data_IF_990352766257
#
_entry.id   IF_990352766257
#
_cell.length_a   1.000
_cell.length_b   1.000
_cell.length_c   1.000
_cell.angle_alpha   90.00
_cell.angle_beta   90.00
_cell.angle_gamma   90.00
#
_symmetry.space_group_name_H-M   'P 1'
#
loop_
_entity.id
_entity.type
_entity.pdbx_description
1 polymer ?
#
# COMPACT_ATOMS: atom_id res chain seq x y z
N UNK A 1 21.48 -25.26 40.17
CA UNK A 1 20.97 -26.71 38.88
C UNK A 1 21.18 -25.40 37.53
N UNK A 2 21.65 -25.56 36.58
CA UNK A 2 21.54 -25.84 35.41
C UNK A 2 20.09 -25.95 34.98
N UNK A 3 19.34 -25.65 34.13
CA UNK A 3 18.13 -25.96 33.61
C UNK A 3 18.18 -26.93 32.13
N UNK A 4 18.40 -27.70 32.48
CA UNK A 4 19.18 -28.18 30.55
C UNK A 4 17.78 -28.60 29.48
N UNK A 5 17.24 -28.40 28.59
CA UNK A 5 16.42 -28.69 27.66
C UNK A 5 16.33 -29.29 26.26
N UNK A 6 15.70 -30.34 25.95
CA UNK A 6 15.69 -31.25 25.28
C UNK A 6 15.41 -30.27 23.99
N UNK A 7 15.84 -30.64 22.57
CA UNK A 7 15.83 -30.12 21.33
C UNK A 7 15.74 -31.50 20.30
N UNK A 8 14.53 -32.20 19.60
CA UNK A 8 14.68 -32.58 18.33
C UNK A 8 15.17 -31.90 17.28
N UNK A 9 16.61 -32.51 16.65
CA UNK A 9 16.72 -32.09 15.41
C UNK A 9 17.39 -32.96 14.37
N UNK A 10 17.40 -33.51 13.13
CA UNK A 10 17.64 -34.36 12.41
C UNK A 10 18.00 -35.18 12.87
N UNK A 11 16.89 -36.00 13.28
CA UNK A 11 17.08 -37.47 14.03
C UNK A 11 17.67 -37.65 15.47
N UNK A 12 18.11 -36.47 16.06
CA UNK A 12 18.86 -36.85 17.25
C UNK A 12 18.14 -35.85 17.93
N UNK A 13 18.27 -36.46 19.34
CA UNK A 13 17.66 -35.32 20.74
C UNK A 13 19.14 -34.59 21.28
N UNK A 14 19.36 -33.47 21.42
CA UNK A 14 20.51 -32.35 21.76
C UNK A 14 19.73 -31.89 22.95
N UNK A 15 21.02 -31.45 24.24
CA UNK A 15 20.27 -30.64 25.01
C UNK A 15 20.83 -29.43 24.94
N UNK A 16 20.14 -28.66 25.25
CA UNK A 16 20.26 -27.38 25.20
C UNK A 16 20.62 -26.24 26.11
N UNK A 17 21.06 -25.64 26.49
CA UNK A 17 20.55 -24.76 27.67
C UNK A 17 19.46 -24.01 27.47
N UNK A 18 18.98 -23.04 28.86
CA UNK A 18 17.71 -22.67 28.89
C UNK A 18 17.80 -21.32 27.96
N UNK A 19 18.91 -20.39 28.14
CA UNK A 19 19.20 -19.57 27.08
C UNK A 19 19.10 -19.63 25.76
N UNK A 20 19.55 -20.63 25.15
CA UNK A 20 19.18 -20.90 23.54
C UNK A 20 17.64 -21.12 23.74
N UNK A 21 17.40 -22.12 24.22
CA UNK A 21 15.85 -22.35 24.20
C UNK A 21 14.82 -21.50 24.05
N UNK A 22 15.41 -20.29 25.04
CA UNK A 22 14.50 -18.91 25.18
C UNK A 22 14.79 -18.10 23.94
N UNK A 23 15.96 -17.87 23.33
CA UNK A 23 16.50 -17.81 22.07
C UNK A 23 15.20 -18.16 21.03
N UNK A 24 15.63 -19.15 20.65
CA UNK A 24 14.68 -19.99 19.59
C UNK A 24 13.56 -19.90 19.65
N UNK A 25 12.54 -20.01 21.05
CA UNK A 25 11.39 -19.66 21.34
C UNK A 25 11.36 -18.11 20.74
N UNK A 26 12.45 -17.48 20.93
CA UNK A 26 11.91 -16.09 20.71
C UNK A 26 11.66 -15.76 19.02
N UNK A 27 12.54 -16.27 18.83
CA UNK A 27 12.87 -16.31 17.19
C UNK A 27 11.23 -17.28 16.52
N UNK A 28 11.09 -17.95 17.10
CA UNK A 28 9.65 -19.00 16.23
C UNK A 28 8.27 -17.64 16.72
N UNK A 29 8.10 -17.46 18.02
CA UNK A 29 6.69 -16.45 17.83
C UNK A 29 7.09 -15.01 16.92
N UNK A 30 8.29 -14.47 17.26
CA UNK A 30 8.97 -13.38 16.62
C UNK A 30 7.78 -13.61 14.77
N UNK A 31 8.62 -14.98 14.08
CA UNK A 31 8.09 -15.20 12.74
C UNK A 31 6.33 -15.14 12.48
N UNK A 32 6.33 -15.69 13.60
CA UNK A 32 4.80 -16.22 13.81
C UNK A 32 3.69 -14.88 13.63
N UNK A 33 4.10 -13.57 14.68
CA UNK A 33 4.21 -12.01 14.81
C UNK A 33 4.08 -11.51 13.84
N UNK A 34 5.08 -11.27 13.01
CA UNK A 34 5.22 -10.87 11.71
C UNK A 34 4.25 -11.43 10.29
N UNK A 35 4.28 -12.68 10.47
CA UNK A 35 3.11 -13.46 9.40
C UNK A 35 1.50 -13.20 10.04
N UNK A 36 1.13 -13.12 11.32
CA UNK A 36 -0.06 -12.00 11.56
C UNK A 36 -0.07 -10.36 11.32
N UNK A 37 0.99 -9.79 11.73
CA UNK A 37 0.78 -8.82 10.83
C UNK A 37 0.78 -8.41 9.42
N UNK A 38 0.69 -9.19 8.91
CA UNK A 38 1.33 -9.42 7.04
C UNK A 38 -0.42 -9.81 6.89
N UNK A 39 -1.09 -10.65 7.22
CA UNK A 39 -1.80 -11.04 7.26
C UNK A 39 -3.20 -10.00 7.48
N UNK A 40 -3.43 -9.24 8.68
CA UNK A 40 -4.31 -8.55 8.93
C UNK A 40 -3.96 -7.01 8.23
N UNK A 41 -2.98 -6.99 7.18
CA UNK A 41 -2.49 -5.84 7.01
C UNK A 41 -3.49 -6.05 5.48
N UNK A 42 -3.65 -7.51 5.10
CA UNK A 42 -4.12 -7.75 3.38
C UNK A 42 -5.67 -7.94 3.59
N UNK A 43 -5.75 -8.64 5.06
CA UNK A 43 -7.65 -8.43 5.32
C UNK A 43 -7.92 -6.72 5.69
N UNK A 44 -7.22 -5.76 6.02
CA UNK A 44 -7.88 -4.60 6.38
C UNK A 44 -8.15 -3.65 5.04
N UNK A 45 -6.66 -3.82 4.63
CA UNK A 45 -6.91 -3.77 2.87
C UNK A 45 -7.86 -3.79 1.73
N UNK A 46 -8.27 -5.37 1.92
CA UNK A 46 -9.04 -5.80 1.17
C UNK A 46 -10.97 -5.36 1.84
N UNK A 47 -11.06 -5.39 2.96
CA UNK A 47 -12.03 -4.74 3.64
C UNK A 47 -12.47 -3.54 3.27
N UNK A 48 -10.97 -2.49 3.08
CA UNK A 48 -11.78 -0.81 3.08
C UNK A 48 -11.58 -0.83 1.44
N UNK A 49 -11.24 -1.60 0.34
CA UNK A 49 -11.50 -1.72 -0.78
C UNK A 49 -12.63 -2.13 -1.62
N UNK A 50 -13.33 -3.07 -0.74
CA UNK A 50 -14.86 -3.66 -0.61
C UNK A 50 -15.85 -2.93 -0.06
N UNK A 51 -15.55 -2.00 0.99
CA UNK A 51 -16.22 -0.82 1.31
C UNK A 51 -16.49 0.56 0.38
N UNK A 52 -15.75 0.44 -0.64
CA UNK A 52 -15.71 1.44 -1.80
C UNK A 52 -16.37 1.03 -3.41
N UNK A 53 -16.28 -0.68 -3.47
CA UNK A 53 -16.65 -1.02 -4.71
C UNK A 53 -15.48 -0.80 -5.64
N UNK A 54 -14.11 -1.09 -4.80
CA UNK A 54 -12.72 -1.48 -5.99
C UNK A 54 -12.21 -2.47 -5.38
N UNK A 55 -11.35 -2.78 -6.59
CA UNK A 55 -10.37 -3.70 -6.76
C UNK A 55 -9.08 -3.83 -7.02
N UNK A 56 -8.12 -4.42 -6.50
CA UNK A 56 -6.66 -3.18 -6.01
C UNK A 56 -6.18 -4.11 -8.38
N UNK A 57 -6.20 -4.83 -8.49
CA UNK A 57 -6.12 -5.11 -10.11
C UNK A 57 -6.28 -4.55 -10.41
N UNK A 58 -7.88 -4.36 -10.55
CA UNK A 58 -8.51 -3.32 -11.62
C UNK A 58 -8.27 -2.39 -11.83
N UNK A 59 -8.05 -1.32 -10.58
CA UNK A 59 -7.50 0.07 -10.45
C UNK A 59 -6.28 0.39 -11.00
N UNK A 60 -5.16 -0.70 -10.60
CA UNK A 60 -3.77 -1.02 -11.37
C UNK A 60 -4.00 -0.96 -13.16
N UNK A 61 -4.91 -1.77 -13.60
CA UNK A 61 -5.40 -1.89 -15.02
C UNK A 61 -6.00 -0.86 -15.46
N UNK A 62 -7.10 -0.12 -14.96
CA UNK A 62 -7.82 1.41 -15.26
C UNK A 62 -6.69 2.54 -15.21
N UNK A 63 -6.60 2.54 -14.40
CA UNK A 63 -4.93 3.55 -14.32
C UNK A 63 -4.20 3.60 -15.40
N UNK A 64 -3.72 2.13 -16.12
CA UNK A 64 -2.79 2.26 -17.17
C UNK A 64 -3.72 2.67 -18.35
N UNK A 65 -4.95 2.00 -18.11
CA UNK A 65 -5.84 2.80 -19.76
C UNK A 65 -5.96 4.23 -19.37
N UNK A 66 -6.77 4.45 -18.46
CA UNK A 66 -6.94 5.88 -18.71
C UNK A 66 -5.28 6.63 -19.17
N UNK A 67 -4.38 6.47 -18.43
CA UNK A 67 -2.84 6.81 -19.19
C UNK A 67 -3.07 6.73 -20.65
N UNK A 68 -3.11 5.60 -21.28
CA UNK A 68 -3.18 5.36 -22.48
C UNK A 68 -4.56 6.02 -23.44
N UNK A 69 -5.65 6.24 -22.78
CA UNK A 69 -6.60 7.02 -23.86
C UNK A 69 -6.21 8.53 -23.54
N UNK A 70 -5.79 8.94 -22.39
CA UNK A 70 -5.22 10.67 -22.39
C UNK A 70 -3.98 10.59 -23.65
N UNK A 71 -3.27 9.65 -23.48
CA UNK A 71 -2.41 9.98 -25.16
C UNK A 71 -2.95 9.72 -26.55
N UNK A 72 -3.82 8.90 -26.51
CA UNK A 72 -4.39 8.69 -27.70
C UNK A 72 -5.43 10.06 -27.88
N UNK A 73 -5.42 10.45 -27.11
CA UNK A 73 -7.11 11.98 -26.98
C UNK A 73 -6.20 13.22 -27.33
N UNK A 74 -4.81 13.33 -27.10
CA UNK A 74 -4.11 14.25 -27.01
C UNK A 74 -3.12 15.19 -28.52
N UNK A 75 -3.49 16.32 -29.48
CA UNK A 75 -3.01 16.80 -30.62
C UNK A 75 -1.47 15.53 -30.61
N UNK A 76 -0.78 15.06 -31.70
CA UNK A 76 0.42 14.80 -32.15
C UNK A 76 1.51 15.44 -31.75
N UNK A 77 0.85 17.12 -31.74
CA UNK A 77 1.89 18.45 -31.55
C UNK A 77 2.61 18.09 -30.41
N UNK A 78 2.04 17.25 -29.09
CA UNK A 78 2.35 17.06 -28.11
C UNK A 78 3.22 15.77 -27.66
N UNK A 79 4.31 16.00 -27.12
CA UNK A 79 4.85 14.66 -26.84
C UNK A 79 4.18 13.91 -25.54
N UNK A 80 4.45 12.44 -25.53
CA UNK A 80 4.06 11.46 -24.22
C UNK A 80 4.36 12.21 -22.89
N UNK A 81 6.25 12.71 -23.08
CA UNK A 81 6.06 12.78 -22.02
C UNK A 81 5.50 14.35 -21.26
N UNK A 82 5.23 15.10 -22.48
CA UNK A 82 4.63 16.42 -21.27
C UNK A 82 3.28 16.00 -21.09
N UNK A 83 2.35 15.01 -21.96
CA UNK A 83 1.36 14.67 -20.81
C UNK A 83 1.32 14.24 -19.96
N UNK A 84 2.23 13.20 -19.58
CA UNK A 84 2.73 12.50 -18.27
C UNK A 84 2.92 13.41 -17.47
N UNK A 85 3.78 14.38 -17.78
CA UNK A 85 4.04 15.70 -16.81
C UNK A 85 2.65 16.02 -16.29
N UNK A 86 2.08 16.32 -17.56
CA UNK A 86 0.94 17.28 -17.09
C UNK A 86 0.10 16.33 -16.55
N UNK A 87 -0.06 15.02 -16.11
CA UNK A 87 -1.13 14.44 -15.90
C UNK A 87 -0.84 14.30 -14.38
N UNK A 88 0.65 14.17 -14.10
CA UNK A 88 1.33 14.16 -12.84
C UNK A 88 1.25 15.50 -11.53
N UNK A 89 1.41 16.48 -12.22
CA UNK A 89 0.87 18.36 -12.49
C UNK A 89 -0.48 18.29 -11.43
N UNK A 90 -1.53 17.81 -12.41
CA UNK A 90 -2.65 17.56 -11.78
C UNK A 90 -2.82 17.07 -10.97
N UNK A 91 -2.61 15.62 -10.66
CA UNK A 91 -2.75 14.52 -9.18
C UNK A 91 -2.05 15.50 -8.25
N UNK A 92 -1.57 16.12 -8.06
CA UNK A 92 -0.28 17.06 -7.48
C UNK A 92 -1.24 18.62 -7.11
N UNK A 93 -1.88 19.09 -7.98
CA UNK A 93 -2.62 20.08 -7.78
C UNK A 93 -2.12 21.45 -7.90
N UNK A 94 -0.98 21.18 -8.75
CA UNK A 94 0.19 21.96 -9.33
C UNK A 94 -0.24 22.22 -11.60
N UNK A 95 -1.70 21.88 -11.33
CA UNK A 95 -1.94 22.23 -12.60
C UNK A 95 -3.50 21.73 -12.76
N UNK A 96 -4.26 23.19 -12.50
CA UNK A 96 -5.64 23.04 -12.06
C UNK A 96 -6.63 22.69 -13.46
N UNK A 97 -7.75 22.62 -13.04
CA UNK A 97 -9.00 22.30 -13.88
C UNK A 97 -9.03 23.72 -15.16
N UNK A 98 -8.91 24.68 -14.65
CA UNK A 98 -9.13 26.10 -15.44
C UNK A 98 -7.98 26.23 -16.15
N UNK A 99 -6.51 25.57 -15.79
CA UNK A 99 -5.61 26.10 -16.40
C UNK A 99 -5.50 24.68 -17.87
N UNK A 100 -6.29 23.40 -17.61
CA UNK A 100 -6.25 22.12 -18.90
C UNK A 100 -7.46 22.73 -19.26
N UNK A 101 -8.47 23.12 -18.95
CA UNK A 101 -9.53 23.61 -19.48
C UNK A 101 -8.66 24.76 -21.13
N UNK A 102 -8.24 26.00 -20.29
CA UNK A 102 -7.68 26.62 -21.34
C UNK A 102 -6.62 26.34 -22.36
N UNK A 103 -5.61 25.51 -21.91
CA UNK A 103 -4.87 25.02 -22.67
C UNK A 103 -5.19 23.82 -24.07
N UNK A 104 -5.99 22.73 -23.35
CA UNK A 104 -7.20 22.17 -23.92
C UNK A 104 -7.83 23.25 -25.48
N UNK A 105 -8.63 24.01 -24.96
CA UNK A 105 -8.92 24.91 -25.78
C UNK A 105 -7.84 25.70 -27.03
N UNK A 106 -6.73 26.33 -26.36
CA UNK A 106 -5.76 26.64 -27.12
C UNK A 106 -5.31 25.89 -28.50
N UNK A 107 -5.24 24.15 -27.54
CA UNK A 107 -4.70 23.44 -28.46
C UNK A 107 -6.08 22.80 -29.59
N UNK A 108 -7.04 23.19 -29.37
CA UNK A 108 -8.25 23.20 -30.71
C UNK A 108 -9.31 22.03 -30.26
N UNK A 109 -9.19 21.98 -28.75
CA UNK A 109 -9.82 20.60 -28.56
C UNK A 109 -11.00 20.77 -28.65
N UNK A 110 -12.41 20.19 -29.01
CA UNK A 110 -13.67 20.20 -28.66
C UNK A 110 -14.30 20.06 -26.99
N UNK A 111 -15.07 20.62 -26.54
CA UNK A 111 -15.80 21.25 -25.44
C UNK A 111 -16.17 19.54 -24.73
N UNK A 112 -16.85 18.83 -25.80
CA UNK A 112 -16.98 17.02 -25.40
C UNK A 112 -15.95 16.79 -24.87
N UNK A 113 -14.31 16.53 -25.98
CA UNK A 113 -13.38 16.36 -26.23
C UNK A 113 -12.68 16.69 -24.34
N UNK A 114 -12.55 17.99 -23.84
CA UNK A 114 -12.60 18.10 -23.07
C UNK A 114 -12.78 17.55 -21.73
N UNK A 115 -14.47 17.84 -21.80
CA UNK A 115 -14.88 17.06 -20.47
C UNK A 115 -14.57 15.69 -20.46
N UNK A 116 -14.23 15.20 -21.18
CA UNK A 116 -13.93 13.33 -21.02
C UNK A 116 -12.48 13.37 -20.96
N UNK A 117 -11.28 14.42 -21.10
CA UNK A 117 -10.30 14.09 -20.60
C UNK A 117 -10.18 14.58 -19.01
N UNK A 118 -11.34 15.89 -18.82
CA UNK A 118 -10.87 16.28 -17.17
C UNK A 118 -11.74 15.17 -16.53
N UNK A 119 -13.07 14.61 -17.06
CA UNK A 119 -13.78 13.45 -16.44
C UNK A 119 -12.46 12.26 -16.08
N UNK A 120 -10.99 11.43 -17.07
CA UNK A 120 -10.78 10.94 -17.31
C UNK A 120 -9.41 10.97 -16.40
N UNK A 121 -9.05 12.31 -16.00
CA UNK A 121 -8.06 12.92 -14.95
C UNK A 121 -8.87 13.03 -13.67
N UNK A 122 -9.91 13.22 -13.50
CA UNK A 122 -10.48 12.78 -12.06
C UNK A 122 -10.02 11.82 -11.64
N UNK A 123 -11.27 10.46 -12.61
CA UNK A 123 -10.55 9.12 -12.08
C UNK A 123 -9.33 8.96 -11.60
N UNK A 124 -8.16 9.31 -12.65
CA UNK A 124 -7.40 8.76 -12.31
C UNK A 124 -6.29 9.65 -10.64
N UNK A 125 -6.98 10.48 -10.66
CA UNK A 125 -6.51 11.24 -9.38
C UNK A 125 -7.57 10.41 -8.10
N UNK A 126 -8.44 9.87 -8.69
CA UNK A 126 -8.96 8.68 -7.38
C UNK A 126 -8.23 7.54 -6.96
N UNK A 127 -7.89 7.26 -8.50
CA UNK A 127 -7.27 5.75 -8.65
C UNK A 127 -6.03 5.92 -7.88
N UNK A 128 -5.06 6.77 -7.72
CA UNK A 128 -3.90 7.05 -7.68
C UNK A 128 -3.92 7.40 -6.00
N UNK A 129 -5.06 8.17 -5.07
CA UNK A 129 -5.10 8.40 -3.44
C UNK A 129 -4.99 7.09 -3.20
N UNK A 130 -6.06 6.30 -3.75
CA UNK A 130 -6.32 4.74 -3.42
C UNK A 130 -4.71 4.00 -3.42
N UNK A 131 -4.36 3.70 -4.33
CA UNK A 131 -3.33 3.63 -4.16
C UNK A 131 -2.20 4.05 -3.50
N UNK A 132 -2.20 5.03 -3.38
CA UNK A 132 -0.84 6.03 -2.54
C UNK A 132 -1.39 5.68 -0.93
N UNK A 133 -2.79 5.50 -0.70
CA UNK A 133 -3.23 4.80 0.33
C UNK A 133 -2.78 3.86 0.83
N UNK A 134 -2.85 2.82 0.14
CA UNK A 134 -2.63 1.16 0.63
C UNK A 134 -1.23 1.36 0.44
N UNK A 135 -0.26 1.77 -0.24
CA UNK A 135 1.21 2.07 0.30
C UNK A 135 1.60 2.55 1.50
N UNK A 136 0.87 3.40 1.86
CA UNK A 136 0.58 4.10 3.43
C UNK A 136 0.41 3.12 4.20
N UNK A 137 -0.11 2.48 4.03
CA UNK A 137 -0.50 0.83 4.63
C UNK A 137 0.36 -0.02 4.93
N UNK A 138 1.37 -0.50 3.84
CA UNK A 138 2.37 -1.18 4.04
C UNK A 138 3.61 -0.99 4.58
N UNK A 139 3.65 0.29 3.93
CA UNK A 139 4.93 1.10 4.98
C UNK A 139 4.79 0.93 6.12
N UNK A 140 3.20 1.11 6.76
CA UNK A 140 3.46 1.19 8.25
C UNK A 140 3.41 -0.08 8.85
N UNK A 141 2.85 -1.31 8.12
CA UNK A 141 3.07 -2.50 8.32
C UNK A 141 4.90 -2.86 8.83
N UNK A 142 5.43 -2.38 7.47
CA UNK A 142 7.39 -2.65 7.64
C UNK A 142 7.34 -1.90 9.34
N UNK A 143 7.17 -0.52 9.70
CA UNK A 143 7.26 0.07 10.72
C UNK A 143 6.97 -0.81 12.22
N UNK A 144 5.62 -1.34 12.12
CA UNK A 144 5.27 -2.54 12.90
C UNK A 144 5.96 -3.83 13.09
N UNK A 145 6.49 -4.23 11.79
CA UNK A 145 7.47 -5.52 11.86
C UNK A 145 8.62 -4.87 12.58
N UNK A 146 9.40 -3.82 12.70
CA UNK A 146 10.36 -3.58 13.18
C UNK A 146 10.31 -3.28 14.51
N UNK A 147 9.28 -2.71 14.90
CA UNK A 147 8.71 -2.22 16.57
C UNK A 147 8.64 -3.69 17.21
N UNK A 148 8.33 -4.46 16.38
CA UNK A 148 7.80 -6.04 17.18
C UNK A 148 8.94 -7.03 17.16
N UNK A 149 10.00 -6.74 16.37
CA UNK A 149 11.91 -7.36 16.53
C UNK A 149 12.25 -7.15 17.83
N UNK A 150 12.22 -5.81 18.20
CA UNK A 150 12.65 -5.01 19.54
C UNK A 150 12.02 -5.29 20.34
N UNK A 151 10.99 -6.37 20.53
CA UNK A 151 10.10 -6.61 21.49
C UNK A 151 10.95 -7.67 22.92
N UNK A 152 10.80 -7.84 23.91
CA UNK A 152 11.10 -8.97 24.65
C UNK A 152 10.08 -10.07 24.16
N UNK A 153 10.21 -12.28 24.85
CA UNK A 153 9.74 -12.61 24.32
C UNK A 153 8.59 -12.65 25.26
N UNK A 154 8.09 -12.30 26.77
CA UNK A 154 6.97 -12.00 27.15
C UNK A 154 6.40 -11.44 26.62
N UNK A 155 6.77 -9.53 26.16
CA UNK A 155 5.92 -8.55 25.61
C UNK A 155 5.54 -9.18 23.53
N UNK A 156 6.21 -10.40 22.93
CA UNK A 156 5.76 -10.92 22.25
C UNK A 156 4.58 -12.06 22.36
N UNK A 157 4.33 -12.35 23.12
CA UNK A 157 3.51 -13.40 23.61
C UNK A 157 2.35 -12.97 24.31
N UNK A 158 2.39 -11.58 24.77
CA UNK A 158 1.26 -11.05 25.16
C UNK A 158 0.28 -9.89 24.50
N UNK A 159 1.33 -9.58 23.49
CA UNK A 159 1.36 -8.77 21.78
C UNK A 159 -0.23 -9.42 21.20
N UNK A 160 -1.30 -8.55 21.18
CA UNK A 160 -2.22 -8.52 20.58
C UNK A 160 -2.63 -7.86 19.17
N UNK A 161 -1.64 -8.66 17.85
CA UNK A 161 -1.33 -8.07 16.79
C UNK A 161 -2.95 -7.36 16.18
N UNK A 162 -3.71 -7.96 16.12
CA UNK A 162 -4.78 -7.13 15.52
C UNK A 162 -5.21 -6.26 15.84
N UNK A 163 -5.43 -6.05 17.27
CA UNK A 163 -5.66 -4.31 17.73
C UNK A 163 -4.51 -3.35 17.54
N UNK A 164 -3.08 -4.21 17.15
CA UNK A 164 -1.93 -2.87 16.54
C UNK A 164 -2.16 -2.39 15.45
N UNK A 165 -2.72 -3.63 14.70
CA UNK A 165 -2.91 -3.03 13.08
C UNK A 165 -4.31 -2.67 13.01
N UNK A 166 -5.13 -3.00 13.96
CA UNK A 166 -6.47 -1.88 13.24
C UNK A 166 -6.07 -0.56 13.89
N UNK A 167 -5.34 -0.44 14.95
CA UNK A 167 -5.16 1.46 15.90
C UNK A 167 -3.93 1.82 14.69
N UNK A 168 -3.24 1.22 14.23
CA UNK A 168 -2.48 1.61 12.97
C UNK A 168 -2.25 2.55 11.87
N UNK A 169 -3.80 1.46 11.34
CA UNK A 169 -4.09 1.51 10.11
C UNK A 169 -5.33 2.58 9.72
N UNK A 170 -5.96 2.68 10.74
CA UNK A 170 -7.09 3.74 11.21
C UNK A 170 -6.60 5.25 10.82
N UNK A 171 -5.11 5.07 11.29
CA UNK A 171 -4.64 6.91 11.52
C UNK A 171 -4.43 6.80 10.20
N UNK A 172 -4.27 5.99 9.05
CA UNK A 172 -4.13 6.32 7.78
C UNK A 172 -5.32 6.45 6.74
N UNK A 173 -5.69 7.92 6.37
CA UNK A 173 -7.42 7.98 5.62
C UNK A 173 -7.44 7.55 4.27
N UNK A 174 -8.40 6.73 3.84
CA UNK A 174 -8.41 6.82 2.54
C UNK A 174 -9.02 7.69 1.53
N UNK A 175 -8.62 8.86 1.33
CA UNK A 175 -8.99 10.26 0.96
C UNK A 175 -9.68 9.77 -0.44
N UNK A 176 -10.91 8.72 -0.79
CA UNK A 176 -11.56 8.39 -1.67
C UNK A 176 -12.87 9.75 -1.87
#
# INVERSE_FOLDING_TARGET
>A
KEIERLRYRKGKIEVISEEEYLKEKKKKVLRERKRQVSKATERYIEAKLDEIDEDLSDLISEKGYIEELLLDMMPETITEEEIKRKIRRFKKGEYTTEEAIAELTELGLGEATINNILSLLGRYVEITKIIDWKEGIWRKEEELEKEIEEKTLEELLDLDIEKLCKYAYENIPLEV
#
